data_IF_383582851619
#
_entry.id   IF_383582851619
#
_cell.length_a   1.000
_cell.length_b   1.000
_cell.length_c   1.000
_cell.angle_alpha   90.00
_cell.angle_beta   90.00
_cell.angle_gamma   90.00
#
_symmetry.space_group_name_H-M   'P 1'
#
loop_
_entity.id
_entity.type
_entity.pdbx_description
1 polymer ?
#
# COMPACT_ATOMS: atom_id res chain seq x y z
N UNK A 1 -0.67 0.56 22.24
CA UNK A 1 0.17 -0.34 22.39
C UNK A 1 0.69 -1.68 21.09
N UNK A 2 1.65 -1.43 20.82
CA UNK A 2 2.04 -2.73 19.92
C UNK A 2 2.18 -4.09 20.53
N UNK A 3 2.03 -4.76 19.67
CA UNK A 3 1.90 -6.52 19.87
C UNK A 3 3.34 -7.00 20.54
N UNK A 4 4.63 -6.09 20.84
CA UNK A 4 5.78 -6.94 21.29
C UNK A 4 5.49 -5.92 23.05
N UNK A 5 5.00 -5.12 22.91
CA UNK A 5 4.18 -4.52 24.32
C UNK A 5 3.62 -5.65 25.00
N UNK A 6 2.87 -6.09 24.45
CA UNK A 6 1.35 -6.43 24.76
C UNK A 6 2.32 -7.98 25.22
N UNK A 7 2.72 -8.31 23.90
CA UNK A 7 3.65 -9.76 24.11
C UNK A 7 4.34 -9.59 26.00
N UNK A 8 5.20 -8.52 25.63
CA UNK A 8 5.58 -8.25 27.92
C UNK A 8 4.97 -8.87 28.91
N UNK A 9 3.62 -7.82 28.83
CA UNK A 9 2.60 -7.47 29.79
C UNK A 9 1.92 -9.14 29.54
N UNK A 10 1.99 -9.63 28.64
CA UNK A 10 0.96 -10.82 28.64
C UNK A 10 2.05 -12.08 29.27
N UNK A 11 3.24 -12.00 29.23
CA UNK A 11 4.13 -13.04 29.12
C UNK A 11 3.87 -14.45 28.08
N UNK A 12 3.24 -14.06 26.97
CA UNK A 12 3.50 -14.50 25.95
C UNK A 12 4.31 -14.47 24.83
N UNK A 13 4.43 -15.55 24.09
CA UNK A 13 5.23 -14.89 22.87
C UNK A 13 4.66 -14.34 21.79
N UNK A 14 5.49 -13.76 20.93
CA UNK A 14 4.75 -13.15 19.50
C UNK A 14 3.82 -13.68 19.31
N UNK A 15 4.58 -14.89 18.64
CA UNK A 15 4.12 -16.37 17.61
C UNK A 15 2.68 -16.98 18.29
N UNK A 16 2.87 -16.94 19.34
CA UNK A 16 1.59 -17.35 20.33
C UNK A 16 0.20 -16.44 20.00
N UNK A 17 0.40 -15.27 20.36
CA UNK A 17 -0.19 -13.79 20.17
C UNK A 17 -0.77 -13.94 18.89
N UNK A 18 0.08 -13.91 17.53
CA UNK A 18 -0.27 -14.07 16.14
C UNK A 18 -1.26 -15.22 16.01
N UNK A 19 -1.13 -16.36 16.28
CA UNK A 19 -1.87 -17.29 16.18
C UNK A 19 -3.40 -17.48 16.68
N UNK A 20 -3.03 -16.68 17.99
CA UNK A 20 -4.39 -16.27 18.43
C UNK A 20 -5.40 -15.17 17.93
N UNK A 21 -4.46 -14.68 17.33
CA UNK A 21 -5.04 -13.10 16.40
C UNK A 21 -5.62 -13.89 15.52
N UNK A 22 -5.30 -14.66 14.63
CA UNK A 22 -5.17 -15.24 13.49
C UNK A 22 -6.50 -15.77 13.77
N UNK A 23 -6.47 -17.64 14.55
CA UNK A 23 -7.31 -17.78 14.74
C UNK A 23 -8.61 -17.63 15.81
N UNK A 24 -8.43 -17.07 16.56
CA UNK A 24 -9.55 -16.76 17.75
C UNK A 24 -10.16 -15.53 17.21
N UNK A 25 -9.59 -14.63 17.07
CA UNK A 25 -9.70 -12.82 16.77
C UNK A 25 -10.39 -12.42 14.94
N UNK A 26 -9.70 -13.90 14.12
CA UNK A 26 -9.12 -13.81 12.84
C UNK A 26 -8.77 -11.62 12.34
N UNK A 27 -7.74 -11.62 13.21
CA UNK A 27 -7.08 -10.49 13.24
C UNK A 27 -5.89 -10.56 12.17
N UNK A 28 -5.01 -9.95 11.42
CA UNK A 28 -3.77 -10.03 11.04
C UNK A 28 -2.95 -8.72 11.50
N UNK A 29 -2.16 -8.90 12.19
CA UNK A 29 -0.85 -7.93 12.38
C UNK A 29 -0.05 -8.34 11.65
N UNK A 30 0.46 -7.05 10.71
CA UNK A 30 1.29 -7.33 10.12
C UNK A 30 2.43 -6.68 10.35
N UNK A 31 2.76 -6.14 11.61
CA UNK A 31 3.87 -5.68 12.13
C UNK A 31 3.69 -5.54 13.50
N UNK A 32 4.46 -6.08 14.15
CA UNK A 32 4.67 -5.99 15.92
C UNK A 32 4.95 -4.21 16.04
N UNK A 33 5.14 -3.75 15.46
CA UNK A 33 5.08 -2.08 15.74
C UNK A 33 3.95 -1.36 15.83
N UNK A 34 2.80 -1.74 14.56
CA UNK A 34 1.45 -1.45 15.03
C UNK A 34 1.28 -1.26 15.46
N UNK A 35 0.19 -0.10 16.63
CA UNK A 35 -0.56 -0.21 17.32
C UNK A 35 -1.82 -0.89 17.32
N UNK A 36 -2.00 -1.82 18.36
CA UNK A 36 -3.11 -2.76 18.50
C UNK A 36 -4.52 -1.58 18.58
N UNK A 37 -5.85 -2.12 17.40
CA UNK A 37 -6.79 -1.49 17.80
C UNK A 37 -7.41 -1.42 19.27
N UNK A 38 -7.75 -0.14 19.84
CA UNK A 38 -8.44 -0.54 21.15
C UNK A 38 -9.36 -1.76 21.69
N UNK A 39 -9.81 -2.00 20.26
CA UNK A 39 -11.27 -3.23 20.57
C UNK A 39 -10.46 -4.55 21.00
N UNK A 40 -9.62 -4.78 19.83
CA UNK A 40 -8.68 -6.29 19.97
C UNK A 40 -7.54 -5.85 20.85
N UNK A 41 -7.08 -4.78 21.45
CA UNK A 41 -6.35 -4.93 22.95
C UNK A 41 -7.31 -5.56 23.99
N UNK A 42 -8.80 -4.47 23.79
CA UNK A 42 -9.51 -5.10 25.04
C UNK A 42 -9.55 -6.81 24.78
N UNK A 43 -9.90 -6.99 23.54
CA UNK A 43 -10.61 -8.62 23.32
C UNK A 43 -9.23 -9.36 24.04
N UNK A 44 -8.07 -9.14 23.99
CA UNK A 44 -6.75 -9.82 24.13
C UNK A 44 -6.83 -9.79 25.58
N UNK A 45 -6.56 -9.02 26.39
CA UNK A 45 -6.68 -8.49 27.96
C UNK A 45 -7.84 -9.51 28.38
N UNK A 46 -9.02 -9.33 27.96
CA UNK A 46 -9.99 -10.43 28.75
C UNK A 46 -9.63 -11.47 28.42
N UNK A 47 -9.14 -12.13 27.11
CA UNK A 47 -8.79 -13.38 27.37
C UNK A 47 -7.79 -14.01 27.79
N UNK A 48 -6.65 -13.27 28.18
CA UNK A 48 -5.71 -13.04 29.14
C UNK A 48 -5.81 -13.21 30.55
N UNK A 49 -6.70 -12.20 31.03
CA UNK A 49 -7.23 -11.97 31.97
C UNK A 49 -6.90 -11.31 32.92
N UNK A 50 -6.23 -10.16 31.85
CA UNK A 50 -5.39 -9.01 32.50
C UNK A 50 -6.37 -7.64 32.55
N UNK A 51 -6.00 -7.31 34.17
CA UNK A 51 -7.29 -6.52 34.81
C UNK A 51 -7.06 -4.99 34.57
N UNK A 52 -5.97 -4.57 34.61
CA UNK A 52 -5.23 -3.22 33.82
C UNK A 52 -3.75 -3.03 32.97
N UNK A 53 -3.95 -2.50 32.52
CA UNK A 53 -2.10 -1.88 31.90
C UNK A 53 -1.93 -0.65 32.81
N UNK A 54 -1.12 -0.94 34.05
CA UNK A 54 -0.26 0.41 34.18
C UNK A 54 -0.31 1.24 33.11
N UNK A 55 -0.47 1.98 32.65
CA UNK A 55 0.10 3.20 31.76
C UNK A 55 1.38 3.26 32.20
N UNK A 56 2.16 2.70 31.22
CA UNK A 56 3.37 2.79 30.99
C UNK A 56 4.25 4.39 30.35
N UNK A 57 3.71 5.59 31.50
CA UNK A 57 3.94 6.94 31.19
C UNK A 57 4.85 7.05 30.24
N UNK A 58 4.39 7.49 29.36
CA UNK A 58 5.68 7.70 27.75
C UNK A 58 6.34 9.01 28.56
N UNK A 59 7.22 9.38 29.56
CA UNK A 59 8.34 9.86 30.56
C UNK A 59 9.46 8.79 30.90
N UNK A 60 9.91 8.99 30.09
CA UNK A 60 11.90 8.75 30.31
C UNK A 60 12.01 7.70 29.36
N UNK A 61 11.87 8.37 28.07
CA UNK A 61 12.77 7.92 26.68
C UNK A 61 13.67 9.39 26.49
N UNK A 62 14.76 9.20 26.88
CA UNK A 62 15.39 10.43 26.33
C UNK A 62 15.04 10.41 24.70
N UNK A 63 15.35 11.85 24.22
CA UNK A 63 15.34 12.20 23.10
C UNK A 63 16.67 12.64 22.51
N UNK A 64 17.14 11.22 22.53
CA UNK A 64 18.35 11.41 21.40
C UNK A 64 17.95 10.93 19.77
N UNK A 65 18.65 12.28 19.52
CA UNK A 65 18.65 12.81 18.21
C UNK A 65 18.87 11.50 17.07
N UNK A 66 17.45 11.65 16.55
CA UNK A 66 17.18 11.30 15.29
C UNK A 66 17.59 11.22 13.91
N UNK A 67 18.76 11.92 14.04
CA UNK A 67 19.23 12.51 13.04
C UNK A 67 20.85 11.89 12.62
N UNK A 68 20.70 11.14 11.70
CA UNK A 68 21.30 10.45 10.46
C UNK A 68 21.78 9.40 11.26
N UNK A 69 20.93 8.28 10.64
CA UNK A 69 21.62 6.83 10.61
C UNK A 69 21.14 6.29 8.98
N UNK A 70 22.09 6.33 8.13
CA UNK A 70 21.43 5.67 6.93
C UNK A 70 20.97 4.10 7.32
N UNK A 71 19.67 3.90 7.07
CA UNK A 71 19.34 2.59 6.69
C UNK A 71 19.90 1.76 5.88
N UNK A 72 20.93 0.98 6.19
CA UNK A 72 21.65 -0.32 6.02
C UNK A 72 21.51 -1.14 7.05
N UNK A 73 20.65 -1.31 7.58
CA UNK A 73 20.60 -2.58 8.82
C UNK A 73 20.31 -4.11 7.89
N UNK A 74 20.44 -4.77 7.91
CA UNK A 74 20.02 -6.37 7.47
C UNK A 74 18.98 -6.41 8.98
N UNK A 75 18.15 -7.51 8.44
CA UNK A 75 17.03 -7.21 9.67
C UNK A 75 17.34 -8.39 10.75
N UNK A 76 16.73 -8.06 11.90
CA UNK A 76 17.22 -8.89 13.18
C UNK A 76 16.46 -10.01 12.67
N UNK A 77 17.84 -11.19 13.72
CA UNK A 77 16.66 -12.83 13.30
C UNK A 77 15.51 -12.69 13.64
N UNK A 78 15.16 -11.57 14.78
CA UNK A 78 13.28 -11.42 15.12
C UNK A 78 12.69 -11.19 13.77
N UNK A 79 13.03 -10.42 13.10
CA UNK A 79 12.35 -9.55 11.78
C UNK A 79 12.49 -10.62 11.04
N UNK A 80 13.65 -11.18 10.58
CA UNK A 80 13.42 -12.32 10.18
C UNK A 80 12.42 -13.74 10.12
N UNK A 81 12.62 -13.88 11.07
CA UNK A 81 11.75 -14.90 11.87
C UNK A 81 10.53 -14.66 11.57
N UNK A 82 10.03 -13.32 12.53
CA UNK A 82 8.89 -12.95 11.73
C UNK A 82 8.35 -12.66 10.36
N UNK A 83 9.41 -12.64 9.34
CA UNK A 83 8.55 -12.54 7.55
C UNK A 83 8.54 -14.13 7.29
N UNK A 84 9.52 -15.10 8.37
CA UNK A 84 9.57 -16.17 7.76
C UNK A 84 7.82 -17.16 8.12
N UNK A 85 7.35 -17.08 9.45
CA UNK A 85 5.90 -17.23 9.54
C UNK A 85 4.97 -16.53 8.94
N UNK A 86 4.83 -15.19 8.60
CA UNK A 86 4.22 -14.74 7.95
C UNK A 86 4.21 -14.53 6.56
N UNK A 87 5.18 -15.33 6.15
CA UNK A 87 5.24 -15.85 4.76
C UNK A 87 5.02 -17.40 4.75
N UNK A 88 4.69 -18.02 5.80
CA UNK A 88 4.21 -19.34 5.84
C UNK A 88 2.61 -19.06 5.58
N UNK A 89 2.05 -18.28 6.76
CA UNK A 89 0.45 -18.07 6.99
C UNK A 89 -0.24 -17.57 5.86
N UNK A 90 0.61 -16.55 5.14
CA UNK A 90 0.29 -15.72 3.84
C UNK A 90 0.61 -15.39 2.72
N UNK A 91 0.74 -16.51 1.86
CA UNK A 91 1.18 -16.54 0.91
C UNK A 91 1.41 -15.71 -0.57
N UNK A 92 -0.27 -14.65 -0.21
CA UNK A 92 0.04 -13.59 -0.73
C UNK A 92 0.46 -12.56 -0.39
N UNK A 93 1.16 -12.44 0.92
CA UNK A 93 2.06 -11.19 1.31
C UNK A 93 3.00 -11.76 0.92
N UNK A 94 3.55 -12.71 0.91
CA UNK A 94 4.62 -13.33 0.39
C UNK A 94 5.04 -12.95 -1.22
N UNK A 95 3.78 -13.46 -1.79
CA UNK A 95 3.78 -13.58 -3.45
C UNK A 95 4.26 -11.40 -3.71
N UNK A 96 3.26 -10.71 -2.85
CA UNK A 96 3.60 -9.65 -2.55
C UNK A 96 4.97 -8.81 -2.60
N UNK A 97 5.84 -9.57 -1.76
CA UNK A 97 6.84 -8.93 -1.06
C UNK A 97 7.48 -9.32 -2.65
N UNK A 98 8.00 -10.73 -2.79
CA UNK A 98 8.67 -10.96 -4.23
C UNK A 98 8.65 -10.39 -5.46
N UNK A 99 7.10 -10.04 -5.84
CA UNK A 99 6.54 -8.87 -6.64
C UNK A 99 7.19 -7.55 -6.64
N UNK A 100 7.05 -6.76 -5.25
CA UNK A 100 7.51 -5.47 -5.55
C UNK A 100 9.02 -5.54 -5.64
N UNK A 101 9.62 -6.54 -4.76
CA UNK A 101 10.98 -7.02 -5.11
C UNK A 101 11.63 -6.84 -6.43
N UNK A 102 10.74 -7.78 -7.66
CA UNK A 102 10.73 -8.09 -8.91
C UNK A 102 11.09 -6.82 -9.46
N UNK A 103 9.96 -5.93 -9.46
CA UNK A 103 9.57 -4.79 -10.25
C UNK A 103 10.33 -3.89 -9.79
N UNK A 104 11.22 -3.86 -8.45
CA UNK A 104 12.42 -2.87 -8.12
C UNK A 104 13.19 -2.85 -8.64
N UNK A 105 13.84 -3.72 -8.40
CA UNK A 105 14.94 -4.09 -9.18
C UNK A 105 15.20 -4.25 -11.18
N UNK A 106 13.91 -4.21 -11.59
CA UNK A 106 13.71 -4.24 -12.81
C UNK A 106 13.13 -2.90 -13.39
N UNK A 107 12.96 -1.57 -12.18
CA UNK A 107 12.41 -0.39 -12.69
C UNK A 107 11.14 -0.01 -12.74
N UNK A 108 10.54 -0.83 -12.65
CA UNK A 108 8.86 -0.77 -12.75
C UNK A 108 8.47 0.86 -11.90
N UNK A 109 7.65 1.55 -12.87
CA UNK A 109 6.97 2.70 -12.13
C UNK A 109 5.85 2.25 -11.68
N UNK A 110 5.41 2.49 -10.04
CA UNK A 110 4.41 1.93 -9.67
C UNK A 110 3.57 3.15 -9.90
N UNK A 111 2.09 2.78 -10.08
CA UNK A 111 0.95 3.91 -9.86
C UNK A 111 0.13 3.31 -9.22
N UNK A 112 -0.89 4.74 -8.53
CA UNK A 112 -2.09 4.34 -7.80
C UNK A 112 -3.07 5.16 -7.96
N UNK A 113 -4.27 4.62 -8.24
CA UNK A 113 -5.84 5.08 -8.29
C UNK A 113 -6.50 5.54 -7.04
N UNK A 114 -7.50 6.55 -7.20
CA UNK A 114 -8.05 6.96 -6.14
C UNK A 114 -9.11 6.06 -5.07
N UNK A 115 -9.51 5.04 -5.81
CA UNK A 115 -10.16 4.12 -5.08
C UNK A 115 -9.25 3.16 -4.64
N UNK A 116 -7.89 2.49 -4.63
CA UNK A 116 -6.59 2.09 -3.75
C UNK A 116 -6.28 2.87 -2.81
N UNK A 117 -6.25 4.18 -3.06
CA UNK A 117 -5.88 4.91 -2.37
C UNK A 117 -6.74 5.04 -1.06
N UNK A 118 -8.14 5.13 -1.25
CA UNK A 118 -9.17 5.24 -0.12
C UNK A 118 -9.56 3.31 0.42
N UNK A 119 -8.93 2.32 -0.20
CA UNK A 119 -8.84 0.83 0.32
C UNK A 119 -8.23 1.08 1.91
N UNK A 120 -9.33 0.17 2.69
CA UNK A 120 -9.03 -0.33 3.98
C UNK A 120 -7.38 -0.97 4.30
N UNK A 121 -7.01 -1.19 3.58
CA UNK A 121 -5.43 -2.06 3.85
C UNK A 121 -4.56 -1.50 2.66
N UNK A 122 -4.68 0.50 2.35
CA UNK A 122 -3.66 1.14 1.71
C UNK A 122 -2.09 1.45 2.78
N UNK A 123 -2.89 1.48 3.88
CA UNK A 123 -1.56 1.75 4.42
C UNK A 123 -0.80 0.46 4.67
N UNK A 124 -1.14 -0.50 4.67
CA UNK A 124 -0.71 -1.77 5.32
C UNK A 124 0.36 -1.93 4.21
N UNK A 125 -0.12 -1.89 1.94
CA UNK A 125 0.40 -2.01 1.15
C UNK A 125 1.40 -1.23 1.28
N UNK A 126 1.38 -0.05 1.64
CA UNK A 126 2.31 1.12 1.73
C UNK A 126 3.65 0.98 2.64
N UNK A 127 3.08 0.44 4.23
CA UNK A 127 4.35 0.07 4.85
C UNK A 127 5.28 -0.76 4.11
N UNK A 128 3.96 -2.00 3.80
CA UNK A 128 5.12 -3.19 2.64
C UNK A 128 6.06 -2.35 1.69
N UNK A 129 5.39 -1.41 0.79
CA UNK A 129 6.07 -1.14 -0.35
C UNK A 129 7.52 -0.37 0.25
N UNK A 130 7.08 0.86 1.22
CA UNK A 130 8.23 1.10 1.70
C UNK A 130 9.61 0.82 2.33
N UNK A 131 9.04 -0.30 2.42
CA UNK A 131 9.78 -1.61 3.27
C UNK A 131 10.58 -1.90 2.03
N UNK A 132 10.03 -2.87 0.92
CA UNK A 132 10.59 -3.62 0.04
C UNK A 132 11.08 -2.86 -1.25
N UNK A 133 10.31 -2.07 -1.25
CA UNK A 133 10.50 -1.28 -2.57
C UNK A 133 12.23 -0.30 -2.55
N UNK A 134 13.20 -0.26 -3.37
CA UNK A 134 14.29 0.43 -3.30
C UNK A 134 14.18 1.87 -2.92
N UNK A 135 14.94 2.40 -2.20
CA UNK A 135 15.20 3.95 -1.95
C UNK A 135 14.32 5.08 -3.09
N UNK A 136 15.33 4.75 -4.26
CA UNK A 136 15.11 5.67 -5.17
C UNK A 136 13.85 5.51 -6.38
N UNK A 137 13.06 4.30 -6.01
CA UNK A 137 11.61 4.25 -6.36
C UNK A 137 10.66 4.81 -5.90
N UNK A 138 9.64 5.20 -6.31
CA UNK A 138 8.46 6.08 -5.81
C UNK A 138 6.69 5.44 -6.21
N UNK A 139 5.93 5.55 -5.28
CA UNK A 139 4.40 5.57 -6.02
C UNK A 139 4.03 6.52 -6.35
N UNK A 140 3.56 7.13 -7.51
CA UNK A 140 3.44 8.06 -8.76
C UNK A 140 1.81 8.12 -8.50
N UNK A 141 1.88 9.59 -8.27
CA UNK A 141 0.08 9.47 -8.35
C UNK A 141 -0.18 10.43 -9.31
N UNK A 142 -0.85 10.35 -10.30
CA UNK A 142 -1.65 11.72 -11.05
C UNK A 142 -2.14 12.49 -10.23
N UNK A 143 -1.68 13.89 -10.82
CA UNK A 143 -2.38 15.16 -10.87
C UNK A 143 -3.65 15.09 -9.72
N UNK A 144 -4.48 14.53 -11.60
CA UNK A 144 -5.76 14.29 -11.45
C UNK A 144 -6.64 13.40 -10.43
N UNK A 145 -6.15 12.27 -9.48
CA UNK A 145 -5.89 11.10 -8.61
C UNK A 145 -6.10 12.30 -7.21
N UNK A 146 -5.13 13.04 -6.90
CA UNK A 146 -5.46 14.31 -6.17
C UNK A 146 -5.87 15.32 -6.00
N UNK A 147 -6.69 15.73 -7.46
CA UNK A 147 -7.48 16.34 -7.29
C UNK A 147 -9.11 15.82 -7.10
N UNK A 148 -9.01 14.35 -7.00
CA UNK A 148 -10.36 13.86 -7.00
C UNK A 148 -10.23 13.67 -5.40
N UNK A 149 -9.22 13.26 -4.93
CA UNK A 149 -9.44 13.27 -3.63
C UNK A 149 -9.56 14.39 -2.61
N UNK A 150 -8.84 15.80 -3.04
CA UNK A 150 -9.11 16.97 -2.56
C UNK A 150 -11.16 17.01 -2.68
N UNK A 151 -11.47 16.59 -3.85
CA UNK A 151 -13.06 17.06 -4.25
C UNK A 151 -13.42 16.34 -3.21
N UNK A 152 -13.42 14.91 -2.31
CA UNK A 152 -13.66 14.14 -1.42
C UNK A 152 -13.66 14.68 0.21
N UNK A 153 -12.35 15.51 -0.04
CA UNK A 153 -12.58 16.30 1.43
C UNK A 153 -13.16 17.20 1.87
N UNK A 154 -14.00 18.04 0.67
CA UNK A 154 -14.77 19.10 0.45
C UNK A 154 -15.96 18.77 0.39
N UNK A 155 -16.38 17.44 0.17
CA UNK A 155 -18.21 16.82 -0.29
C UNK A 155 -19.06 16.46 0.65
N UNK A 156 -19.72 17.69 0.94
CA UNK A 156 -20.52 17.74 2.07
C UNK A 156 -21.91 16.75 1.87
N UNK A 157 -21.77 16.04 0.60
CA UNK A 157 -22.71 14.77 0.51
C UNK A 157 -22.55 13.10 0.58
N UNK A 158 -20.88 13.74 1.16
CA UNK A 158 -20.10 12.20 1.22
C UNK A 158 -20.09 11.65 2.73
N UNK A 159 -20.50 10.02 3.28
CA UNK A 159 -20.32 10.18 4.74
C UNK A 159 -19.33 10.75 5.21
N UNK A 160 -18.88 10.69 6.32
CA UNK A 160 -17.92 11.82 7.09
C UNK A 160 -16.87 10.98 7.33
N UNK A 161 -17.31 9.60 7.65
CA UNK A 161 -15.99 8.57 7.38
C UNK A 161 -15.07 8.67 6.23
N UNK A 162 -15.96 8.67 4.99
CA UNK A 162 -15.13 8.43 3.94
C UNK A 162 -14.27 9.80 3.64
N UNK A 163 -15.03 11.07 4.11
CA UNK A 163 -14.14 12.57 4.20
C UNK A 163 -13.00 12.85 4.69
N UNK A 164 -13.05 11.75 6.14
CA UNK A 164 -12.22 11.87 6.96
C UNK A 164 -10.98 10.91 6.92
N UNK A 165 -11.04 9.82 5.96
CA UNK A 165 -10.25 9.06 5.60
C UNK A 165 -9.97 8.91 4.06
N UNK A 166 -10.41 10.30 3.42
CA UNK A 166 -9.54 11.01 2.27
C UNK A 166 -9.00 12.42 3.10
N UNK A 167 -9.09 13.13 3.97
CA UNK A 167 -8.29 13.54 4.56
C UNK A 167 -7.07 13.16 5.09
N UNK A 168 -7.01 12.50 6.13
CA UNK A 168 -6.37 11.07 6.59
C UNK A 168 -5.19 10.82 5.15
N UNK A 169 -5.69 10.57 4.12
CA UNK A 169 -4.94 10.06 3.42
C UNK A 169 -4.09 11.08 2.61
N UNK A 170 -5.04 12.32 2.60
CA UNK A 170 -3.89 13.48 1.65
C UNK A 170 -2.89 14.39 2.33
N UNK A 171 -3.27 14.18 4.38
CA UNK A 171 -1.73 14.63 4.76
C UNK A 171 -0.63 13.49 4.40
N UNK A 172 -0.83 12.50 4.49
CA UNK A 172 0.48 11.07 4.42
C UNK A 172 0.74 11.08 2.54
N UNK A 173 -0.03 11.41 2.34
CA UNK A 173 0.45 11.60 0.90
C UNK A 173 1.35 13.25 0.69
N UNK A 174 1.30 14.45 1.56
CA UNK A 174 2.12 15.49 1.41
C UNK A 174 3.24 14.94 2.64
N UNK A 175 3.20 14.12 3.21
CA UNK A 175 4.14 13.56 4.45
C UNK A 175 5.17 12.44 3.29
N UNK A 176 4.83 11.99 2.77
CA UNK A 176 5.63 10.55 1.75
C UNK A 176 6.37 11.82 0.57
N UNK A 177 5.21 12.64 0.05
CA UNK A 177 6.03 13.39 -0.74
C UNK A 177 7.82 13.88 -0.71
N UNK A 178 7.42 14.88 0.45
CA UNK A 178 8.28 15.17 1.57
C UNK A 178 9.43 14.30 1.29
N UNK A 179 9.25 13.03 1.55
CA UNK A 179 10.60 11.89 1.73
C UNK A 179 11.09 11.56 0.67
N UNK A 180 10.63 11.87 -0.32
CA UNK A 180 10.44 10.97 -2.27
C UNK A 180 10.00 9.90 -2.61
N UNK A 181 9.54 9.60 -1.68
CA UNK A 181 8.49 8.22 -1.77
C UNK A 181 6.82 8.01 -2.50
N UNK A 182 6.54 9.31 -2.37
CA UNK A 182 5.34 9.24 -3.13
C UNK A 182 6.02 10.13 -4.59
N UNK A 183 5.51 10.84 -5.76
CA UNK A 183 5.53 11.29 -6.57
C UNK A 183 4.29 12.08 -7.25
N UNK A 184 3.77 13.16 -7.26
CA UNK A 184 2.69 13.73 -7.75
C UNK A 184 3.10 13.94 -9.62
N UNK A 185 2.70 13.44 -10.17
CA UNK A 185 2.88 13.63 -11.98
C UNK A 185 1.19 14.30 -12.80
N UNK A 186 2.24 15.15 -13.71
CA UNK A 186 0.76 16.45 -14.31
C UNK A 186 0.82 17.12 -13.58
N UNK A 187 0.12 17.95 -14.33
CA UNK A 187 -0.41 19.53 -13.91
C UNK A 187 -1.74 19.45 -14.22
N UNK A 188 -2.10 20.86 -14.54
CA UNK A 188 -3.73 21.21 -14.42
C UNK A 188 -4.02 20.97 -15.77
N UNK A 189 -3.01 20.83 -16.98
CA UNK A 189 -3.25 20.88 -18.29
C UNK A 189 -3.97 19.41 -18.52
N UNK A 190 -3.94 18.74 -17.69
CA UNK A 190 -4.29 17.67 -17.87
C UNK A 190 -5.88 17.19 -17.55
N UNK A 191 -6.12 18.41 -17.20
CA UNK A 191 -7.88 18.68 -16.82
C UNK A 191 -8.36 18.98 -18.31
N UNK A 192 -8.78 18.33 -19.03
CA UNK A 192 -9.77 18.39 -20.65
C UNK A 192 -11.07 19.12 -20.17
N UNK A 193 -11.14 20.07 -21.59
CA UNK A 193 -13.16 21.01 -21.38
C UNK A 193 -13.26 20.00 -22.34
N UNK A 194 -14.56 19.62 -21.84
CA UNK A 194 -15.68 19.11 -22.74
C UNK A 194 -16.53 20.38 -23.78
N UNK A 195 -17.17 19.66 -24.51
CA UNK A 195 -17.79 20.64 -25.72
C UNK A 195 -18.56 21.84 -25.56
N UNK A 196 -18.63 21.45 -23.87
CA UNK A 196 -20.26 22.99 -22.90
C UNK A 196 -18.65 23.68 -22.33
N UNK A 197 -17.57 23.55 -22.18
CA UNK A 197 -16.54 24.40 -21.41
C UNK A 197 -16.29 23.78 -20.24
N UNK A 198 -17.06 22.87 -19.71
CA UNK A 198 -16.46 22.54 -18.66
C UNK A 198 -15.40 21.19 -18.26
N UNK A 199 -14.33 21.71 -17.55
CA UNK A 199 -13.09 20.30 -16.88
C UNK A 199 -13.42 19.46 -16.90
N UNK A 200 -14.01 18.70 -17.24
CA UNK A 200 -14.28 16.98 -17.00
C UNK A 200 -12.72 15.89 -16.99
N UNK A 201 -12.65 15.99 -15.79
CA UNK A 201 -11.10 14.85 -15.72
C UNK A 201 -11.99 13.20 -15.46
N UNK A 202 -11.21 12.73 -16.01
CA UNK A 202 -11.87 11.29 -16.36
C UNK A 202 -9.97 11.15 -15.52
N UNK A 203 -10.02 10.89 -14.36
CA UNK A 203 -8.71 10.21 -13.53
C UNK A 203 -8.16 8.95 -14.74
N UNK A 204 -9.12 8.04 -14.58
CA UNK A 204 -8.97 6.74 -15.38
C UNK A 204 -8.35 6.85 -16.83
N UNK A 205 -8.63 8.07 -17.68
CA UNK A 205 -8.20 8.72 -18.97
C UNK A 205 -6.99 9.12 -18.46
N UNK A 206 -6.68 9.54 -17.83
CA UNK A 206 -5.50 10.61 -17.70
C UNK A 206 -4.28 9.33 -17.09
N UNK A 207 -4.72 8.50 -16.24
CA UNK A 207 -4.19 6.93 -15.68
C UNK A 207 -3.73 6.48 -16.99
N UNK A 208 -4.37 6.37 -17.94
CA UNK A 208 -4.02 5.00 -19.14
C UNK A 208 -3.21 5.67 -19.63
N UNK A 209 -3.60 7.10 -20.25
CA UNK A 209 -2.36 8.12 -21.39
C UNK A 209 -1.24 7.72 -20.21
N UNK A 210 -0.68 7.96 -18.92
CA UNK A 210 0.29 7.79 -18.54
C UNK A 210 1.19 6.54 -18.82
N UNK A 211 0.19 5.44 -18.49
CA UNK A 211 0.90 4.13 -18.67
C UNK A 211 1.26 3.92 -19.96
N UNK A 212 0.56 4.82 -21.02
CA UNK A 212 0.75 4.56 -22.44
C UNK A 212 2.05 5.23 -22.78
N UNK A 213 1.81 6.51 -22.20
CA UNK A 213 3.28 7.27 -22.85
C UNK A 213 4.81 6.44 -21.64
N UNK A 214 4.82 6.31 -20.55
CA UNK A 214 5.62 5.63 -20.14
C UNK A 214 6.47 4.34 -20.75
N UNK A 215 5.22 3.36 -21.02
CA UNK A 215 5.94 1.76 -21.97
C UNK A 215 6.25 2.75 -23.15
N UNK A 216 5.47 3.38 -23.79
CA UNK A 216 6.57 4.28 -25.09
C UNK A 216 7.70 4.47 -25.12
N UNK A 217 8.19 4.98 -24.04
CA UNK A 217 9.28 5.38 -23.49
C UNK A 217 10.25 3.90 -23.19
N UNK A 218 9.44 2.66 -23.00
CA UNK A 218 10.24 1.15 -22.80
C UNK A 218 10.44 1.21 -21.15
N UNK A 219 9.38 2.30 -20.89
CA UNK A 219 9.44 1.98 -19.16
C UNK A 219 8.30 0.78 -18.62
N UNK A 220 8.81 -0.03 -17.77
CA UNK A 220 7.37 -1.06 -17.29
C UNK A 220 6.89 0.05 -16.22
N UNK A 221 5.23 -0.72 -15.62
CA UNK A 221 4.87 0.41 -15.19
C UNK A 221 3.62 -1.00 -14.28
N UNK A 222 3.68 -0.84 -13.03
CA UNK A 222 2.83 -1.58 -11.81
C UNK A 222 1.54 -0.22 -11.66
N UNK A 223 0.40 -0.58 -12.18
CA UNK A 223 -1.01 0.16 -11.90
C UNK A 223 -1.93 -0.67 -10.52
N UNK A 224 -1.71 -0.06 -9.84
CA UNK A 224 -2.58 -0.41 -8.51
C UNK A 224 -3.88 0.04 -8.52
N UNK A 225 -5.11 -0.57 -8.96
CA UNK A 225 -6.75 -0.32 -8.83
C UNK A 225 -7.42 -1.03 -8.01
N UNK A 226 -8.75 -0.63 -7.91
CA UNK A 226 -9.49 -1.44 -7.08
C UNK A 226 -10.79 -1.48 -8.74
N UNK A 227 -10.64 -0.46 -9.48
CA UNK A 227 -11.17 -0.28 -10.66
C UNK A 227 -11.37 -1.88 -11.56
N UNK A 228 -12.07 -1.98 -11.88
CA UNK A 228 -12.60 -3.52 -13.31
C UNK A 228 -12.05 -2.95 -14.20
N UNK A 229 -12.91 -1.78 -15.03
CA UNK A 229 -12.97 -1.30 -16.06
C UNK A 229 -11.34 -0.71 -16.41
N UNK A 230 -10.84 0.13 -15.50
CA UNK A 230 -9.71 1.05 -16.01
C UNK A 230 -8.56 -0.41 -15.62
N UNK A 231 -8.80 -1.65 -14.76
CA UNK A 231 -7.77 -2.72 -14.87
C UNK A 231 -7.86 -3.48 -16.22
N UNK A 232 -9.03 -4.10 -17.32
CA UNK A 232 -9.07 -4.32 -18.25
C UNK A 232 -8.63 -3.61 -18.86
N UNK A 233 -8.63 -2.15 -19.11
CA UNK A 233 -8.35 -1.00 -20.38
C UNK A 233 -6.79 -1.19 -20.53
N UNK A 234 -6.20 -1.29 -19.33
CA UNK A 234 -4.59 -0.71 -18.40
C UNK A 234 -4.37 -2.33 -19.23
N UNK A 235 -4.61 -3.91 -18.85
CA UNK A 235 -4.10 -5.10 -19.16
C UNK A 235 -3.89 -4.89 -21.13
N UNK A 236 -5.24 -4.36 -21.61
CA UNK A 236 -5.31 -4.64 -22.95
C UNK A 236 -3.76 -3.79 -23.79
N UNK A 237 -3.73 -3.01 -23.05
CA UNK A 237 -2.43 -1.75 -23.77
C UNK A 237 -0.93 -3.23 -24.00
N UNK A 238 -0.89 -4.40 -22.86
CA UNK A 238 -0.14 -5.29 -23.68
C UNK A 238 -0.34 -6.01 -24.36
N UNK A 239 -1.32 -6.08 -25.29
CA UNK A 239 -1.78 -6.73 -26.59
C UNK A 239 -1.95 -5.94 -27.65
N UNK A 240 -1.83 -4.54 -27.82
CA UNK A 240 -2.11 -3.47 -28.61
C UNK A 240 -1.25 -3.59 -29.70
N UNK A 241 0.37 -3.78 -28.83
CA UNK A 241 1.28 -2.96 -29.42
C UNK A 241 2.57 -4.29 -29.31
N UNK A 242 2.27 -5.25 -29.96
CA UNK A 242 2.95 -7.01 -29.91
C UNK A 242 4.31 -6.61 -30.75
N UNK A 243 4.93 -5.61 -31.44
CA UNK A 243 6.45 -5.47 -31.85
C UNK A 243 7.43 -4.30 -31.76
N UNK A 244 7.00 -3.40 -30.48
CA UNK A 244 8.09 -2.60 -30.66
C UNK A 244 8.86 -2.52 -28.96
N UNK A 245 7.89 -2.60 -27.97
CA UNK A 245 8.51 -2.50 -26.57
C UNK A 245 8.01 -3.75 -26.13
N UNK A 246 9.41 -4.29 -25.01
CA UNK A 246 9.36 -5.11 -24.30
C UNK A 246 8.75 -4.45 -22.43
N UNK A 247 8.35 -3.58 -22.42
CA UNK A 247 7.61 -2.90 -21.30
C UNK A 247 6.32 -3.19 -21.11
N UNK A 248 6.21 -3.66 -19.72
CA UNK A 248 5.09 -4.25 -19.37
C UNK A 248 4.09 -3.40 -18.55
N UNK A 249 2.71 -3.49 -18.57
CA UNK A 249 1.44 -3.25 -17.83
C UNK A 249 1.24 -4.31 -17.13
N UNK A 250 1.25 -4.06 -15.68
CA UNK A 250 1.11 -4.83 -14.55
C UNK A 250 -0.05 -4.07 -13.79
N UNK A 251 -1.29 -5.32 -13.16
CA UNK A 251 -2.48 -4.67 -12.87
C UNK A 251 -2.47 -4.83 -11.42
N UNK A 252 -3.05 -4.70 -10.39
CA UNK A 252 -3.17 -5.82 -9.67
C UNK A 252 -3.70 -4.18 -8.26
N UNK A 253 -4.70 -5.35 -7.73
CA UNK A 253 -5.86 -4.44 -6.45
C UNK A 253 -5.16 -4.73 -5.02
N UNK A 254 -5.39 -3.67 -3.85
CA UNK A 254 -5.00 -3.93 -2.33
C UNK A 254 -6.33 -5.16 -2.13
N UNK A 255 -5.50 -6.01 -1.48
CA UNK A 255 -6.59 -7.17 -1.02
C UNK A 255 -6.04 -6.99 0.72
N UNK A 256 -6.69 -8.02 1.89
CA UNK A 256 -6.11 -8.04 3.13
C UNK A 256 -5.06 -7.98 3.25
N UNK A 257 -4.12 -7.37 3.93
CA UNK A 257 -3.13 -6.73 4.81
C UNK A 257 -2.34 -6.17 3.99
N UNK A 258 -2.97 -5.53 2.86
CA UNK A 258 -1.93 -4.74 1.76
C UNK A 258 -1.54 -5.99 0.64
N UNK A 259 -1.65 -7.42 0.79
CA UNK A 259 -1.79 -7.49 -0.66
C UNK A 259 -2.28 -7.50 -1.99
N UNK A 260 -0.97 -7.81 -3.00
CA UNK A 260 -1.83 -7.29 -4.23
C UNK A 260 -2.30 -8.86 -4.63
N UNK A 261 -3.36 -8.43 -5.33
CA UNK A 261 -4.20 -9.82 -6.14
C UNK A 261 -4.27 -9.21 -7.33
N UNK A 262 -4.71 -9.97 -8.49
CA UNK A 262 -5.53 -9.53 -9.50
C UNK A 262 -6.39 -9.71 -9.13
N UNK A 263 -7.03 -8.01 -10.28
CA UNK A 263 -8.53 -7.44 -10.34
C UNK A 263 -9.45 -8.45 -11.04
N UNK A 264 -9.12 -9.29 -12.01
CA UNK A 264 -10.09 -9.74 -12.91
C UNK A 264 -9.59 -11.22 -13.55
N UNK A 265 -10.00 -12.28 -13.49
CA UNK A 265 -9.48 -13.61 -13.96
C UNK A 265 -9.68 -13.71 -15.79
N UNK A 266 -10.60 -12.53 -16.10
CA UNK A 266 -10.84 -12.20 -17.84
C UNK A 266 -9.28 -12.12 -18.52
N UNK A 267 -8.74 -11.03 -17.96
CA UNK A 267 -7.64 -10.70 -18.78
C UNK A 267 -6.49 -11.00 -17.54
N UNK A 268 -5.19 -11.57 -18.14
CA UNK A 268 -4.45 -11.98 -17.10
C UNK A 268 -3.60 -11.28 -17.11
N UNK A 269 -2.89 -10.59 -15.80
CA UNK A 269 -1.25 -9.88 -15.78
C UNK A 269 -0.56 -10.84 -16.53
N UNK A 270 0.34 -9.89 -16.98
CA UNK A 270 1.53 -10.89 -18.06
C UNK A 270 2.80 -11.93 -16.67
N UNK A 271 2.72 -13.13 -17.32
CA UNK A 271 3.21 -14.07 -16.45
C UNK A 271 5.06 -13.53 -16.14
N UNK A 272 5.59 -13.24 -15.12
CA UNK A 272 6.79 -12.88 -14.52
C UNK A 272 7.38 -14.24 -14.04
N UNK A 273 8.72 -14.50 -14.12
CA UNK A 273 9.99 -15.53 -13.72
C UNK A 273 9.13 -15.79 -12.29
N UNK A 274 8.88 -15.01 -11.00
CA UNK A 274 8.28 -15.48 -9.73
C UNK A 274 7.27 -15.93 -9.92
N UNK A 275 6.49 -16.16 -10.63
CA UNK A 275 4.92 -16.59 -10.72
C UNK A 275 5.49 -18.17 -10.47
N UNK A 276 6.35 -19.26 -10.95
CA UNK A 276 7.00 -20.22 -10.73
C UNK A 276 8.06 -20.49 -9.54
N UNK A 277 8.08 -19.58 -9.13
CA UNK A 277 9.30 -19.87 -7.44
C UNK A 277 8.16 -20.02 -6.61
#
# INVERSE_FOLDING_TARGET
>A
MNLIEFSKISNQSIDNLEELLMIQFNRIVLSEYVDLDEKVLHELMDYFGISQIDSVSHTDLPEEDFEKQGFSSEPTDEEQCFRELSDILYPEIKYTRKLLEYCSEHNYLFFIDTCSLLNQYFYDFFNMFDKTVQSNSSLYIPYVVLEELKKICIDKKKDDEVVEKARRIFDFILQKCQQNRIKIIGDEEDKRTNERGEKVVHADRVMLEKLIYFRNDSQSCMLITQDYGLTVDALQQNESHSSKSSALVLVKKIGKGGALLDNTDDVKNPKLPIDHA
#
